data_IF_353436039694
#
_entry.id   IF_353436039694
#
_cell.length_a   1.000
_cell.length_b   1.000
_cell.length_c   1.000
_cell.angle_alpha   90.00
_cell.angle_beta   90.00
_cell.angle_gamma   90.00
#
_symmetry.space_group_name_H-M   'P 1'
#
loop_
_entity.id
_entity.type
_entity.pdbx_description
1 polymer ?
#
# COMPACT_ATOMS: atom_id res chain seq x y z
N UNK A 1 8.95 19.29 18.10
CA UNK A 1 8.24 18.17 18.14
C UNK A 1 7.41 17.54 16.84
N UNK A 2 8.67 16.94 16.10
CA UNK A 2 7.82 16.58 14.83
C UNK A 2 6.21 15.96 14.52
N UNK A 3 5.79 16.80 13.53
CA UNK A 3 4.12 16.55 13.16
C UNK A 3 4.01 14.65 13.53
N UNK A 4 4.71 13.59 13.07
CA UNK A 4 4.50 12.70 13.47
C UNK A 4 4.09 12.00 14.87
N UNK A 5 5.22 12.58 15.66
CA UNK A 5 5.01 12.21 17.18
C UNK A 5 3.68 12.60 17.45
N UNK A 6 2.86 13.85 16.99
CA UNK A 6 1.35 14.37 17.82
C UNK A 6 0.53 13.13 17.44
N UNK A 7 0.74 12.48 16.12
CA UNK A 7 -0.43 11.34 15.90
C UNK A 7 -0.19 10.34 16.84
N UNK A 8 0.85 9.70 17.73
CA UNK A 8 1.27 8.71 18.43
C UNK A 8 0.76 9.11 19.92
N UNK A 9 0.40 9.99 19.95
CA UNK A 9 0.58 10.51 21.98
C UNK A 9 -0.60 10.84 22.69
N UNK A 10 -2.11 10.63 21.49
CA UNK A 10 -3.25 11.03 22.85
C UNK A 10 -3.94 9.47 22.54
N UNK A 11 -3.84 8.79 22.49
CA UNK A 11 -3.80 7.19 23.33
C UNK A 11 -3.57 6.53 22.45
N UNK A 12 -2.32 5.93 22.49
CA UNK A 12 -1.81 4.45 21.99
C UNK A 12 -2.35 3.51 22.56
N UNK A 13 -3.66 2.66 22.37
CA UNK A 13 -3.87 1.17 23.40
C UNK A 13 -2.84 0.80 23.65
N UNK A 14 -3.15 0.33 24.90
CA UNK A 14 -1.98 -0.59 25.98
C UNK A 14 -1.88 -2.03 25.11
N UNK A 15 -0.13 -2.65 24.79
CA UNK A 15 0.00 -3.22 24.00
C UNK A 15 0.64 -2.84 22.67
N UNK A 16 0.12 -1.61 22.12
CA UNK A 16 0.53 -1.49 20.93
C UNK A 16 1.66 -0.50 20.42
N UNK A 17 3.10 -1.00 19.83
CA UNK A 17 3.75 -0.75 19.63
C UNK A 17 4.28 0.34 18.23
N UNK A 18 5.11 1.22 17.98
CA UNK A 18 5.24 1.77 16.87
C UNK A 18 6.79 1.72 16.27
N UNK A 19 6.59 1.00 15.30
CA UNK A 19 7.96 0.91 14.47
C UNK A 19 8.09 1.82 13.12
N UNK A 20 9.69 2.03 12.91
CA UNK A 20 9.51 2.66 11.17
C UNK A 20 9.49 1.80 10.39
N UNK A 21 8.58 2.40 9.27
CA UNK A 21 8.35 1.54 7.96
C UNK A 21 9.63 0.77 7.61
N UNK A 22 10.68 1.77 7.54
CA UNK A 22 12.31 0.75 6.83
C UNK A 22 12.24 -0.91 8.12
N UNK A 23 11.82 -0.51 8.89
CA UNK A 23 11.56 -2.35 9.61
C UNK A 23 11.04 -3.00 9.06
N UNK A 24 10.20 -2.55 8.39
CA UNK A 24 8.92 -3.66 8.56
C UNK A 24 9.07 -3.95 6.68
N UNK A 25 9.94 -2.46 5.78
CA UNK A 25 9.89 -3.17 4.33
C UNK A 25 11.60 -2.61 3.61
N UNK A 26 11.77 -3.25 3.12
CA UNK A 26 12.83 -3.55 1.94
C UNK A 26 12.09 -3.01 0.54
N UNK A 27 12.68 -1.78 -0.03
CA UNK A 27 12.68 -1.21 -1.09
C UNK A 27 13.51 -2.52 -2.10
N UNK A 28 13.16 -3.21 -2.71
CA UNK A 28 13.57 -3.79 -4.12
C UNK A 28 13.29 -3.97 -5.81
N UNK A 29 14.16 -3.76 -5.95
CA UNK A 29 13.74 -3.95 -7.85
C UNK A 29 14.55 -5.10 -8.53
N UNK A 30 13.39 -5.96 -9.42
CA UNK A 30 14.10 -7.10 -9.66
C UNK A 30 13.12 -6.81 -10.93
N UNK A 31 13.33 -7.14 -12.26
CA UNK A 31 13.19 -7.03 -13.60
C UNK A 31 13.86 -7.99 -14.37
N UNK A 32 13.16 -7.96 -15.51
CA UNK A 32 13.76 -9.25 -16.45
C UNK A 32 12.25 -10.17 -15.98
N UNK A 33 11.30 -10.15 -15.55
CA UNK A 33 10.36 -11.60 -15.56
C UNK A 33 9.06 -10.30 -16.33
N UNK A 34 9.26 -10.65 -17.74
CA UNK A 34 8.33 -10.34 -18.67
C UNK A 34 7.17 -11.42 -18.84
N UNK A 35 7.16 -12.31 -18.69
CA UNK A 35 6.30 -13.50 -18.68
C UNK A 35 5.44 -13.32 -17.08
N UNK A 36 5.90 -12.50 -16.53
CA UNK A 36 4.90 -12.65 -15.55
C UNK A 36 3.91 -11.56 -15.68
N UNK A 37 2.06 -11.47 -14.61
CA UNK A 37 1.07 -11.19 -15.03
C UNK A 37 1.23 -9.47 -14.80
N UNK A 38 0.61 -9.08 -15.91
CA UNK A 38 1.22 -7.20 -15.08
C UNK A 38 0.03 -6.47 -14.34
N UNK A 39 0.46 -6.27 -13.05
CA UNK A 39 -0.30 -5.05 -11.88
C UNK A 39 -0.29 -3.92 -12.14
N UNK A 40 -1.34 -3.41 -11.56
CA UNK A 40 -1.42 -2.55 -11.18
C UNK A 40 -2.02 -2.03 -10.12
N UNK A 41 -1.88 -0.87 -9.61
CA UNK A 41 -2.30 -0.10 -7.90
C UNK A 41 -3.38 0.57 -7.59
N UNK A 42 -4.27 0.32 -7.48
CA UNK A 42 -5.39 1.17 -7.51
C UNK A 42 -5.29 1.61 -6.28
N UNK A 43 -6.41 2.74 -5.94
CA UNK A 43 -6.88 3.66 -4.74
C UNK A 43 -8.19 2.74 -3.82
N UNK A 44 -9.17 2.17 -4.89
CA UNK A 44 -10.32 1.20 -3.88
C UNK A 44 -9.84 0.02 -4.17
N UNK A 45 -9.24 -0.48 -4.84
CA UNK A 45 -9.01 -2.23 -4.83
C UNK A 45 -7.31 -2.74 -4.44
N UNK A 46 -6.60 -2.01 -4.31
CA UNK A 46 -5.22 -2.09 -4.03
C UNK A 46 -4.61 -2.74 -5.21
N UNK A 47 -3.96 -3.83 -5.04
CA UNK A 47 -3.15 -4.70 -6.32
C UNK A 47 -3.94 -5.19 -7.04
N UNK A 48 -4.09 -5.04 -8.15
CA UNK A 48 -5.08 -6.02 -8.99
C UNK A 48 -4.19 -6.33 -10.09
N UNK A 49 -4.69 -7.70 -10.60
CA UNK A 49 -4.39 -7.93 -12.48
C UNK A 49 -4.63 -6.50 -13.04
N UNK A 50 -3.97 -5.86 -14.12
CA UNK A 50 -4.22 -4.67 -15.13
C UNK A 50 -5.78 -4.81 -16.16
N UNK A 51 -4.98 -6.35 -16.48
CA UNK A 51 -6.93 -6.84 -17.27
C UNK A 51 -7.79 -6.72 -16.72
N UNK A 52 -7.36 -6.97 -15.03
CA UNK A 52 -9.47 -7.45 -14.67
C UNK A 52 -10.06 -5.85 -14.55
N UNK A 53 -9.42 -4.67 -15.47
CA UNK A 53 -10.27 -3.97 -15.42
C UNK A 53 -10.31 -2.65 -16.92
N UNK A 54 -11.18 -2.12 -16.94
CA UNK A 54 -10.67 -1.41 -18.71
C UNK A 54 -10.63 0.19 -18.38
N UNK A 55 -11.07 0.80 -17.21
CA UNK A 55 -10.80 1.98 -16.41
C UNK A 55 -9.65 2.33 -16.14
N UNK A 56 -8.33 1.53 -16.49
CA UNK A 56 -7.10 2.21 -16.35
C UNK A 56 -6.10 2.62 -17.79
N UNK A 57 -6.66 3.59 -17.90
CA UNK A 57 -6.05 4.79 -18.96
C UNK A 57 -4.34 4.76 -19.08
N UNK A 58 -3.54 4.44 -18.40
CA UNK A 58 -2.21 4.67 -17.96
C UNK A 58 -1.68 3.36 -18.83
N UNK A 59 -1.17 4.13 -19.86
CA UNK A 59 -0.42 3.14 -21.41
C UNK A 59 0.75 2.15 -20.79
N UNK A 60 0.35 1.14 -20.91
CA UNK A 60 1.54 0.40 -20.61
C UNK A 60 2.96 0.55 -21.43
N UNK A 61 4.06 0.09 -21.23
CA UNK A 61 5.33 0.42 -21.93
C UNK A 61 4.80 -1.13 -23.16
N UNK A 62 5.26 -0.68 -24.76
CA UNK A 62 5.53 -1.35 -25.53
C UNK A 62 6.33 -2.81 -25.14
N UNK A 63 7.63 -2.41 -24.46
CA UNK A 63 8.65 -3.16 -23.41
C UNK A 63 8.33 -3.63 -22.08
N UNK A 64 8.43 -4.53 -21.65
CA UNK A 64 8.01 -4.85 -19.62
C UNK A 64 9.09 -5.26 -19.15
N UNK A 65 10.95 -5.39 -20.02
CA UNK A 65 12.04 -5.38 -19.40
C UNK A 65 12.12 -4.94 -18.31
N UNK A 66 11.66 -3.63 -17.87
CA UNK A 66 12.38 -2.68 -17.00
C UNK A 66 11.16 -2.67 -15.85
N UNK A 67 9.80 -3.75 -15.78
CA UNK A 67 8.89 -3.42 -15.21
C UNK A 67 9.69 -4.44 -13.89
N UNK A 68 9.02 -4.52 -12.54
CA UNK A 68 9.40 -4.89 -11.64
C UNK A 68 8.50 -5.91 -10.70
N UNK A 69 9.32 -6.82 -10.51
CA UNK A 69 9.12 -8.09 -9.89
C UNK A 69 8.20 -7.80 -8.49
N UNK A 70 7.12 -8.22 -8.34
CA UNK A 70 6.13 -8.42 -7.25
C UNK A 70 5.94 -9.72 -6.38
N UNK A 71 5.50 -10.13 -5.26
CA UNK A 71 5.39 -11.14 -4.82
C UNK A 71 4.27 -11.27 -3.87
N UNK A 72 3.25 -12.14 -3.58
CA UNK A 72 2.63 -12.26 -2.49
C UNK A 72 3.18 -11.56 -1.01
N UNK A 73 2.44 -10.91 -0.77
CA UNK A 73 2.61 -10.03 0.51
C UNK A 73 3.64 -8.97 0.38
N UNK A 74 4.23 -8.10 -0.75
CA UNK A 74 4.86 -7.34 -0.93
C UNK A 74 4.24 -6.33 -0.58
N UNK A 75 4.46 -4.91 -0.34
CA UNK A 75 3.96 -3.75 -0.32
C UNK A 75 4.17 -3.05 -1.63
N UNK A 76 3.78 -2.79 -2.42
CA UNK A 76 3.50 -1.95 -3.64
C UNK A 76 2.85 -0.42 -3.71
N UNK A 77 3.54 0.53 -3.77
CA UNK A 77 2.99 1.79 -3.93
C UNK A 77 3.20 2.71 -5.41
N UNK A 78 2.19 3.28 -6.02
CA UNK A 78 2.79 4.27 -6.75
C UNK A 78 3.12 5.41 -6.95
N UNK A 79 4.33 5.96 -6.50
CA UNK A 79 5.43 7.33 -5.91
C UNK A 79 4.23 8.57 -6.56
N UNK A 80 3.73 8.40 -7.59
CA UNK A 80 2.76 9.63 -8.54
C UNK A 80 1.54 9.80 -7.73
N UNK A 81 1.04 8.98 -6.99
CA UNK A 81 -0.47 8.68 -6.33
C UNK A 81 -0.63 8.14 -4.86
N UNK A 82 0.58 7.85 -4.61
CA UNK A 82 0.50 7.10 -3.19
C UNK A 82 -0.17 8.51 -2.06
N UNK A 83 -0.02 10.09 -1.98
CA UNK A 83 -0.63 10.67 -1.56
C UNK A 83 -2.39 10.66 -1.65
N UNK A 84 -2.87 9.79 -2.64
CA UNK A 84 -3.89 9.53 -3.20
C UNK A 84 -4.73 8.43 -2.41
N UNK A 85 -3.51 7.42 -1.50
CA UNK A 85 -3.86 6.34 -1.24
C UNK A 85 -3.57 4.96 -2.88
N UNK A 86 -2.78 5.20 -3.47
CA UNK A 86 -2.62 3.92 -4.51
C UNK A 86 -0.96 3.56 -3.73
N UNK A 87 -1.20 2.48 -2.65
CA UNK A 87 -0.17 2.12 -1.59
C UNK A 87 -1.00 0.26 -1.31
N UNK A 88 -0.36 -0.65 -0.82
CA UNK A 88 -1.31 -2.02 -0.81
C UNK A 88 -0.19 -3.13 -0.76
N UNK A 89 -0.74 -4.07 -0.21
CA UNK A 89 0.05 -5.57 -0.07
C UNK A 89 -0.73 -6.16 -0.90
N UNK A 90 0.24 -7.02 -1.65
CA UNK A 90 -0.35 -7.66 -2.95
C UNK A 90 -0.70 -9.18 -2.86
N UNK A 91 -1.82 -9.53 -2.87
CA UNK A 91 -1.98 -10.73 -3.23
C UNK A 91 -1.68 -11.58 -4.61
N UNK A 92 -0.94 -11.07 -5.21
CA UNK A 92 -0.63 -11.55 -6.28
C UNK A 92 1.34 -11.57 -6.86
N UNK A 93 1.06 -11.97 -7.64
CA UNK A 93 2.84 -12.34 -7.37
C UNK A 93 2.59 -11.84 -9.41
N UNK A 94 3.67 -10.94 -9.72
CA UNK A 94 3.35 -10.04 -11.11
C UNK A 94 4.86 -9.29 -11.38
N UNK A 95 4.64 -8.63 -11.87
CA UNK A 95 5.29 -7.42 -12.64
C UNK A 95 4.56 -5.97 -12.23
N UNK A 96 5.16 -4.77 -12.00
CA UNK A 96 4.18 -3.67 -12.01
C UNK A 96 5.63 -2.61 -12.76
N UNK A 97 4.70 -1.21 -12.58
CA UNK A 97 5.31 -0.26 -13.56
C UNK A 97 6.86 0.18 -13.13
N UNK A 98 7.78 0.46 -13.58
CA UNK A 98 9.17 1.19 -13.14
C UNK A 98 8.75 2.13 -12.36
N UNK A 99 7.24 3.09 -12.08
CA UNK A 99 6.87 4.37 -11.31
C UNK A 99 6.74 3.94 -10.46
N UNK A 100 6.49 2.69 -9.53
CA UNK A 100 6.28 2.61 -8.68
C UNK A 100 7.40 1.70 -7.83
N UNK A 101 7.01 1.57 -6.15
CA UNK A 101 8.11 0.96 -5.41
C UNK A 101 7.33 -0.22 -5.20
N UNK A 102 8.65 -0.86 -5.14
CA UNK A 102 8.10 -2.27 -5.08
C UNK A 102 9.13 -2.51 -3.72
N UNK A 103 7.95 -3.10 -2.26
CA UNK A 103 8.80 -3.75 -0.75
C UNK A 103 8.65 -4.92 -0.25
N UNK A 104 9.37 -5.59 -0.66
CA UNK A 104 9.70 -6.95 0.54
C UNK A 104 9.55 -6.84 1.63
N UNK A 105 8.76 -7.59 2.32
CA UNK A 105 8.72 -7.70 3.98
C UNK A 105 9.65 -8.17 4.61
N UNK A 106 10.47 -7.73 5.67
CA UNK A 106 11.01 -7.83 6.67
C UNK A 106 10.66 -8.53 7.94
N UNK A 107 8.80 -8.10 7.88
CA UNK A 107 8.26 -8.18 9.38
C UNK A 107 7.49 -9.84 9.02
N UNK A 108 6.83 -9.93 10.04
CA UNK A 108 6.41 -11.15 10.00
C UNK A 108 4.80 -10.67 10.61
N UNK A 109 4.68 -9.54 10.21
CA UNK A 109 3.04 -9.03 10.94
C UNK A 109 2.41 -9.22 9.72
N UNK A 110 0.56 -9.27 10.39
CA UNK A 110 -0.45 -9.73 9.47
C UNK A 110 -0.51 -8.61 8.09
N UNK A 111 -0.56 -9.38 7.15
CA UNK A 111 -0.38 -9.07 5.44
C UNK A 111 -1.68 -7.89 5.18
N UNK A 112 -2.72 -8.83 5.94
CA UNK A 112 -4.24 -7.96 5.94
C UNK A 112 -4.08 -6.74 6.67
N UNK A 113 -3.51 -7.22 7.89
CA UNK A 113 -4.03 -6.46 8.60
C UNK A 113 -3.11 -4.58 8.47
N UNK A 114 -1.84 -4.60 7.21
CA UNK A 114 -1.05 -3.69 7.07
C UNK A 114 -1.56 -3.45 6.20
N UNK A 115 -2.12 -4.18 5.06
CA UNK A 115 -2.65 -3.55 3.86
C UNK A 115 -4.10 -2.45 4.52
N UNK A 116 -4.77 -2.82 4.95
CA UNK A 116 -5.92 -1.44 5.99
C UNK A 116 -5.19 -0.41 6.08
N UNK A 117 -4.35 -0.61 7.52
CA UNK A 117 -3.85 -0.18 8.00
C UNK A 117 -2.91 1.14 7.01
N UNK A 118 -2.10 0.82 6.29
CA UNK A 118 -1.36 1.84 5.36
C UNK A 118 -2.45 2.48 4.09
N UNK A 119 -3.40 2.03 3.81
CA UNK A 119 -4.42 2.43 3.34
C UNK A 119 -5.30 3.41 4.11
N UNK A 120 -5.62 3.41 5.12
CA UNK A 120 -6.42 4.40 6.10
C UNK A 120 -6.21 5.69 6.15
N UNK A 121 -7.29 6.24 5.71
CA UNK A 121 -7.36 8.19 5.74
C UNK A 121 -6.44 8.65 6.64
N UNK A 122 -5.74 8.00 7.57
CA UNK A 122 -4.47 8.78 8.60
C UNK A 122 -3.43 8.51 7.66
N UNK A 123 -3.27 7.46 7.06
CA UNK A 123 -2.22 7.10 6.37
C UNK A 123 -1.54 7.96 4.81
N UNK A 124 -3.32 7.77 4.75
CA UNK A 124 -3.27 9.06 3.05
C UNK A 124 -2.68 10.03 3.45
N UNK A 125 -3.35 10.72 4.67
CA UNK A 125 -3.01 12.12 4.97
C UNK A 125 -1.82 12.52 5.44
N UNK A 126 -0.77 11.43 5.69
CA UNK A 126 0.23 11.75 6.23
C UNK A 126 1.08 11.27 4.96
N UNK A 127 0.65 10.69 4.18
CA UNK A 127 1.24 10.86 2.37
C UNK A 127 1.15 11.78 1.71
N UNK A 128 0.21 12.50 1.74
CA UNK A 128 -0.05 14.05 1.08
C UNK A 128 0.95 14.85 2.01
N UNK A 129 1.42 14.83 3.01
CA UNK A 129 1.97 15.86 3.83
C UNK A 129 3.15 15.67 3.45
N UNK A 130 3.95 14.56 3.13
CA UNK A 130 5.72 14.10 3.50
C UNK A 130 5.52 14.18 1.67
N UNK A 131 4.44 14.11 0.39
CA UNK A 131 4.84 14.49 -0.91
C UNK A 131 5.28 15.69 -0.98
N UNK A 132 5.70 15.69 -1.85
CA UNK A 132 6.63 16.99 -2.82
C UNK A 132 6.15 17.22 -4.60
N UNK A 133 6.43 18.46 -4.94
CA UNK A 133 6.07 18.69 -6.23
C UNK A 133 5.88 20.30 -6.34
N UNK A 134 5.75 20.45 -7.41
CA UNK A 134 5.44 22.11 -7.97
C UNK A 134 3.69 22.32 -7.48
N UNK A 135 3.00 21.38 -8.32
CA UNK A 135 1.71 21.56 -8.22
C UNK A 135 1.19 20.24 -7.69
N UNK A 136 0.19 20.13 -6.96
CA UNK A 136 -0.78 18.69 -6.76
C UNK A 136 -0.85 17.71 -7.46
N UNK A 137 -0.93 18.06 -8.82
CA UNK A 137 -1.00 16.34 -10.06
C UNK A 137 0.40 16.14 -10.17
N UNK A 138 1.37 17.13 -9.62
CA UNK A 138 2.76 16.66 -9.54
C UNK A 138 3.62 15.99 -8.52
N UNK A 139 2.87 15.84 -7.57
CA UNK A 139 3.41 15.39 -5.74
C UNK A 139 3.68 14.06 -6.20
N UNK A 140 5.09 13.87 -5.94
CA UNK A 140 6.16 12.25 -5.68
C UNK A 140 5.69 12.09 -3.90
N UNK A 141 6.14 10.55 -3.56
CA UNK A 141 5.97 10.23 -2.46
C UNK A 141 7.39 9.63 -2.75
N UNK A 142 8.01 10.28 -2.17
CA UNK A 142 9.76 9.97 -2.31
C UNK A 142 10.05 8.39 -1.19
N UNK A 143 10.80 7.89 -1.84
CA UNK A 143 11.50 6.58 -0.83
C UNK A 143 11.66 6.97 0.60
N UNK A 144 12.70 7.79 0.05
CA UNK A 144 13.49 8.11 1.80
C UNK A 144 12.43 8.99 2.49
N UNK A 145 11.28 9.73 2.46
CA UNK A 145 10.32 10.41 2.93
C UNK A 145 9.33 9.12 3.83
N UNK A 146 9.38 8.44 3.02
CA UNK A 146 8.19 6.66 3.36
C UNK A 146 8.89 6.40 4.33
N UNK A 147 10.42 5.92 4.49
CA UNK A 147 11.09 5.03 5.09
C UNK A 147 11.30 5.27 6.46
N UNK A 148 11.30 6.50 6.99
CA UNK A 148 10.46 6.89 8.50
C UNK A 148 8.91 7.24 9.00
N UNK A 149 8.50 6.82 8.30
CA UNK A 149 7.19 7.16 8.99
C UNK A 149 6.81 5.75 9.96
N UNK A 150 5.84 6.12 11.14
CA UNK A 150 5.66 5.73 11.84
C UNK A 150 4.64 4.67 12.02
N UNK A 151 4.33 3.34 12.25
CA UNK A 151 3.57 1.94 11.93
C UNK A 151 3.40 2.01 12.94
N UNK A 152 1.86 2.19 13.72
CA UNK A 152 1.62 1.88 14.68
C UNK A 152 0.65 0.21 14.68
N UNK A 153 1.23 -0.73 15.30
CA UNK A 153 1.37 -2.07 15.43
C UNK A 153 0.72 -2.22 16.64
N UNK A 154 -0.98 -3.21 16.79
CA UNK A 154 -0.49 -4.07 18.32
C UNK A 154 0.07 -5.44 18.11
N UNK A 155 -0.31 -6.25 19.13
CA UNK A 155 0.22 -7.54 19.04
C UNK A 155 -0.50 -8.67 17.47
N UNK A 156 -0.01 -9.29 17.23
CA UNK A 156 0.19 -10.41 15.76
C UNK A 156 -1.71 -10.54 16.08
N UNK A 157 -2.23 -11.11 17.01
CA UNK A 157 -3.51 -11.57 17.26
C UNK A 157 -4.65 -10.58 17.14
N UNK A 158 -4.38 -9.30 17.77
CA UNK A 158 -5.15 -8.56 17.39
C UNK A 158 -5.04 -7.85 15.91
N UNK A 159 -3.92 -7.46 15.45
CA UNK A 159 -4.13 -7.54 14.03
C UNK A 159 -4.64 -8.42 13.16
N UNK A 160 -5.03 -9.33 13.37
CA UNK A 160 -5.59 -10.59 12.82
C UNK A 160 -7.30 -10.52 13.01
N UNK A 161 -7.58 -10.07 14.08
CA UNK A 161 -9.03 -10.01 14.99
C UNK A 161 -9.32 -8.71 14.10
N UNK A 162 -8.83 -8.02 13.71
CA UNK A 162 -8.92 -6.19 13.22
C UNK A 162 -9.10 -6.32 11.62
N UNK A 163 -8.29 -7.93 11.30
CA UNK A 163 -8.18 -7.73 10.04
C UNK A 163 -9.51 -8.49 9.54
N UNK A 164 -9.82 -9.72 9.88
CA UNK A 164 -10.85 -10.64 9.90
C UNK A 164 -12.09 -9.36 10.21
N UNK A 165 -12.51 -8.58 11.34
CA UNK A 165 -13.67 -7.69 11.32
C UNK A 165 -13.61 -7.13 10.18
N UNK A 166 -12.71 -5.91 9.21
CA UNK A 166 -12.73 -5.43 8.18
C UNK A 166 -13.33 -6.33 7.25
N UNK A 167 -12.98 -7.49 6.86
CA UNK A 167 -13.08 -8.07 5.81
C UNK A 167 -14.50 -8.55 5.84
N UNK A 168 -14.63 -8.76 6.93
CA UNK A 168 -16.18 -9.37 7.44
C UNK A 168 -17.56 -8.25 7.06
N UNK A 169 -16.86 -7.29 7.31
CA UNK A 169 -17.78 -6.08 7.00
C UNK A 169 -18.03 -5.35 5.59
N UNK A 170 -16.81 -5.55 4.98
CA UNK A 170 -16.25 -5.30 3.74
C UNK A 170 -17.65 -6.48 3.05
N UNK A 171 -17.25 -7.38 3.15
CA UNK A 171 -17.94 -8.60 2.24
C UNK A 171 -19.42 -8.29 2.73
N UNK A 172 -20.31 -7.76 3.23
CA UNK A 172 -21.30 -7.70 4.09
C UNK A 172 -21.52 -6.12 3.23
N UNK A 173 -21.30 -4.95 2.83
CA UNK A 173 -21.22 -4.07 2.45
C UNK A 173 -21.37 -4.23 1.08
N UNK A 174 -20.89 -5.16 0.49
CA UNK A 174 -20.38 -5.83 -0.80
C UNK A 174 -21.77 -6.70 -1.24
N UNK A 175 -22.21 -7.46 -0.24
CA UNK A 175 -23.59 -8.04 -0.58
C UNK A 175 -24.94 -7.64 -0.81
N UNK A 176 -24.43 -6.31 0.28
CA UNK A 176 -25.32 -5.36 0.08
C UNK A 176 -25.85 -4.66 -1.11
N UNK A 177 -24.47 -4.06 -1.62
CA UNK A 177 -24.76 -3.19 -2.95
C UNK A 177 -25.00 -4.58 -4.42
N UNK A 178 -24.50 -5.46 -3.98
CA UNK A 178 -25.25 -6.57 -5.25
C UNK A 178 -26.54 -6.45 -5.02
N UNK A 179 -27.35 -6.71 -4.20
CA UNK A 179 -28.49 -6.72 -4.02
C UNK A 179 -29.57 -5.64 -4.53
N UNK A 180 -28.96 -4.08 -4.82
CA UNK A 180 -29.42 -3.20 -5.30
C UNK A 180 -29.39 -2.81 -7.19
N UNK A 181 -28.76 -4.04 -7.41
CA UNK A 181 -28.90 -4.56 -8.68
C UNK A 181 -29.36 -5.95 -9.21
#
# INVERSE_FOLDING_TARGET
MNILQKFITDKTPEGWTTRPFWSLFQRIKRTGFTDEELLSVYRDFGVIPKSSRDDNHNKESEDLSNYQLVDKGWLVTNKMKAWQGSIAISRYRGIVSPAYYAYKPLSNEHDQFLHYLLRSSNYIALYGRISKGVRVNQWDLEHEALRNIPILLPQYKAQKEIADFLDQELARIDQLIKGLY
#
